data_IF_124550266502
#
_entry.id   IF_124550266502
#
_cell.length_a   1.000
_cell.length_b   1.000
_cell.length_c   1.000
_cell.angle_alpha   90.00
_cell.angle_beta   90.00
_cell.angle_gamma   90.00
#
_symmetry.space_group_name_H-M   'P 1'
#
loop_
_entity.id
_entity.type
_entity.pdbx_description
1 polymer ?
#
# COMPACT_ATOMS: atom_id res chain seq x y z
N UNK A 1 10.35 10.98 0.06
CA UNK A 1 9.03 9.95 -0.24
C UNK A 1 8.16 9.46 0.89
N UNK A 2 7.23 9.74 0.68
CA UNK A 2 6.00 9.04 1.74
C UNK A 2 5.74 7.18 1.68
N UNK A 3 6.06 7.42 3.14
CA UNK A 3 6.15 5.91 3.51
C UNK A 3 4.80 5.38 3.70
N UNK A 4 4.28 6.74 4.55
CA UNK A 4 2.88 6.32 5.18
C UNK A 4 2.11 7.64 5.02
N UNK A 5 0.74 7.54 5.86
CA UNK A 5 0.17 8.77 5.05
C UNK A 5 -1.16 8.63 6.73
N UNK A 6 -1.13 9.80 7.21
CA UNK A 6 -1.85 10.00 8.69
C UNK A 6 -3.03 10.68 8.30
N UNK A 7 -4.33 10.41 8.77
CA UNK A 7 -5.46 10.76 8.70
C UNK A 7 -6.14 10.77 10.12
N UNK A 8 -6.44 12.11 10.38
CA UNK A 8 -7.02 11.89 11.21
C UNK A 8 -8.73 11.80 11.09
N UNK A 9 -9.55 11.18 12.23
CA UNK A 9 -10.85 11.06 11.92
C UNK A 9 -11.43 10.50 13.65
N UNK A 10 -12.44 11.50 14.12
CA UNK A 10 -13.26 11.55 15.16
C UNK A 10 -12.17 11.16 16.36
N UNK A 11 -11.30 12.03 16.41
CA UNK A 11 -10.13 12.07 17.27
C UNK A 11 -8.94 11.10 17.55
N UNK A 12 -9.36 9.95 16.42
CA UNK A 12 -8.11 9.36 16.47
C UNK A 12 -7.18 9.61 15.29
N UNK A 13 -5.89 8.88 14.79
CA UNK A 13 -5.07 9.01 14.27
C UNK A 13 -4.63 7.78 13.22
N UNK A 14 -5.42 7.60 11.94
CA UNK A 14 -5.25 6.41 11.31
C UNK A 14 -3.83 6.74 10.29
N UNK A 15 -2.87 5.57 10.86
CA UNK A 15 -1.81 6.09 9.70
C UNK A 15 -1.62 5.19 8.48
N UNK A 16 -1.76 5.13 7.15
CA UNK A 16 -2.04 4.14 6.42
C UNK A 16 -0.50 3.69 5.66
N UNK A 17 -0.39 2.55 5.51
CA UNK A 17 0.93 2.31 4.77
C UNK A 17 1.12 0.83 4.10
N UNK A 18 1.88 0.36 3.44
CA UNK A 18 2.12 -0.76 2.67
C UNK A 18 3.80 -1.82 3.08
N UNK A 19 3.40 -2.95 3.64
CA UNK A 19 4.35 -3.79 3.64
C UNK A 19 4.31 -5.03 2.50
N UNK A 20 5.20 -5.66 2.89
CA UNK A 20 5.56 -6.84 2.02
C UNK A 20 4.21 -7.91 2.45
N UNK A 21 4.10 -7.75 3.28
CA UNK A 21 3.12 -8.95 4.44
C UNK A 21 1.48 -8.26 3.38
N UNK A 22 1.22 -6.96 3.62
CA UNK A 22 -0.33 -6.47 3.64
C UNK A 22 -0.20 -6.70 1.82
N UNK A 23 0.62 -6.40 0.87
CA UNK A 23 0.70 -6.11 -0.54
C UNK A 23 0.78 -7.49 -0.83
N UNK A 24 1.10 -8.69 -0.25
CA UNK A 24 1.17 -10.06 -0.33
C UNK A 24 -0.56 -10.58 0.01
N UNK A 25 -1.08 -9.87 0.79
CA UNK A 25 -2.88 -10.21 0.77
C UNK A 25 -3.45 -9.69 -0.04
N UNK A 26 -3.08 -8.37 -0.01
CA UNK A 26 -4.04 -7.48 -1.47
C UNK A 26 -4.29 -8.26 -2.78
N UNK A 27 -2.91 -8.92 -3.16
CA UNK A 27 -3.03 -9.93 -4.54
C UNK A 27 -3.34 -10.72 -4.04
N UNK A 28 -3.70 -11.44 -2.92
CA UNK A 28 -4.14 -13.04 -3.05
C UNK A 28 -5.59 -12.68 -3.06
N UNK A 29 -6.34 -11.64 -2.64
CA UNK A 29 -7.69 -11.07 -2.31
C UNK A 29 -8.15 -10.19 -4.37
N UNK A 30 -7.33 -10.25 -5.11
CA UNK A 30 -7.54 -10.03 -6.47
C UNK A 30 -7.05 -8.32 -7.20
N UNK A 31 -6.29 -7.82 -5.84
CA UNK A 31 -5.73 -6.48 -5.97
C UNK A 31 -4.75 -6.45 -7.01
N UNK A 32 -5.05 -5.57 -7.97
CA UNK A 32 -3.82 -5.34 -9.02
C UNK A 32 -3.43 -3.77 -9.04
N UNK A 33 -2.34 -2.96 -9.04
CA UNK A 33 -2.21 -2.01 -9.38
C UNK A 33 -1.87 -1.91 -11.10
N UNK A 34 -1.75 -2.44 -11.71
CA UNK A 34 -2.28 -2.21 -12.69
C UNK A 34 -3.79 -2.31 -13.23
N UNK A 35 -4.70 -2.43 -12.59
CA UNK A 35 -6.03 -2.62 -13.12
C UNK A 35 -6.62 -1.45 -12.32
N UNK A 36 -5.73 -0.05 -11.53
CA UNK A 36 -6.27 1.03 -10.67
C UNK A 36 -7.09 1.51 -12.00
N UNK A 37 -6.61 2.04 -13.11
CA UNK A 37 -7.40 3.02 -13.84
C UNK A 37 -8.02 2.27 -14.72
N UNK A 38 -8.34 1.53 -14.80
CA UNK A 38 -9.45 0.47 -15.55
C UNK A 38 -10.55 -0.27 -14.88
N UNK A 39 -10.14 -0.42 -13.54
CA UNK A 39 -11.18 -1.03 -13.00
C UNK A 39 -11.37 -0.29 -11.41
N UNK A 40 -11.66 1.22 -11.47
CA UNK A 40 -11.31 2.25 -10.07
C UNK A 40 -12.35 1.82 -9.23
N UNK A 41 -13.75 1.50 -9.39
CA UNK A 41 -14.56 1.26 -8.72
C UNK A 41 -14.35 -0.16 -7.81
N UNK A 42 -13.50 -0.92 -8.03
CA UNK A 42 -13.39 -2.14 -7.50
C UNK A 42 -11.92 -2.11 -7.18
N UNK A 43 -11.13 -1.56 -7.59
CA UNK A 43 -9.18 -1.42 -7.10
C UNK A 43 -8.76 -0.13 -5.93
N UNK A 44 -9.32 1.35 -6.38
CA UNK A 44 -9.54 2.16 -5.32
C UNK A 44 -9.75 1.80 -4.06
N UNK A 45 -11.26 1.45 -3.71
CA UNK A 45 -11.58 0.62 -2.24
C UNK A 45 -10.32 -0.05 -1.83
N UNK A 46 -9.89 -1.32 -2.38
CA UNK A 46 -8.82 -1.93 -2.56
C UNK A 46 -7.63 -1.47 -1.74
N UNK A 47 -7.31 -0.70 -2.34
CA UNK A 47 -5.89 0.54 -2.43
C UNK A 47 -6.20 1.13 -0.70
N UNK A 48 -7.36 1.71 -0.67
CA UNK A 48 -7.59 2.57 0.21
C UNK A 48 -7.58 1.63 1.66
N UNK A 49 -8.80 0.90 1.54
CA UNK A 49 -8.63 -0.35 2.38
C UNK A 49 -7.23 -1.17 2.80
N UNK A 50 -6.52 -2.02 1.91
CA UNK A 50 -5.46 -2.23 2.19
C UNK A 50 -4.19 -1.45 2.86
N UNK A 51 -4.70 -0.12 2.67
CA UNK A 51 -3.13 0.90 3.47
C UNK A 51 -3.71 0.62 5.41
N UNK A 52 -4.91 0.26 5.23
CA UNK A 52 -5.23 0.03 6.93
C UNK A 52 -4.89 -0.82 7.37
N UNK A 53 -4.44 -1.94 6.57
CA UNK A 53 -4.02 -3.23 7.53
C UNK A 53 -2.74 -3.13 8.19
N UNK A 54 -2.01 -2.60 7.73
CA UNK A 54 -0.66 -2.48 8.70
C UNK A 54 -0.58 -2.21 10.25
N UNK A 55 -1.40 -1.11 10.30
CA UNK A 55 -1.44 -0.47 11.51
C UNK A 55 -2.85 -0.87 12.61
N UNK A 56 -4.04 -1.07 11.56
CA UNK A 56 -5.30 -1.26 11.88
C UNK A 56 -6.33 -2.15 11.48
N UNK A 57 -5.92 -3.59 11.33
CA UNK A 57 -6.05 -5.11 10.77
C UNK A 57 -7.77 -4.62 11.25
N UNK A 58 -8.19 -4.12 12.02
CA UNK A 58 -9.72 -4.66 13.15
C UNK A 58 -10.66 -3.13 12.68
N UNK A 59 -10.21 -2.30 11.69
CA UNK A 59 -10.85 -1.01 11.00
C UNK A 59 -12.26 -1.98 10.56
N UNK A 60 -13.51 -1.76 10.36
CA UNK A 60 -14.09 -1.73 9.61
C UNK A 60 -14.48 -1.32 8.20
N UNK A 61 -14.76 -1.99 7.59
CA UNK A 61 -14.89 -1.51 6.28
C UNK A 61 -16.04 -0.15 6.03
N UNK A 62 -17.37 -0.18 7.34
CA UNK A 62 -18.08 0.81 6.77
C UNK A 62 -17.53 1.88 7.41
N UNK A 63 -16.17 1.84 8.49
CA UNK A 63 -15.61 2.97 8.68
C UNK A 63 -14.51 3.54 8.28
N UNK A 64 -13.76 2.65 7.35
CA UNK A 64 -12.75 3.19 6.19
C UNK A 64 -13.83 3.84 5.09
N UNK A 65 -14.80 3.12 4.92
CA UNK A 65 -15.41 3.94 3.62
C UNK A 65 -16.14 5.24 4.03
N UNK A 66 -16.31 5.57 5.15
CA UNK A 66 -16.84 6.92 6.02
C UNK A 66 -15.31 7.96 5.78
N UNK A 67 -14.47 7.20 6.29
CA UNK A 67 -13.19 8.34 6.65
C UNK A 67 -12.91 8.66 4.58
N UNK A 68 -12.79 7.61 3.42
CA UNK A 68 -12.53 7.97 2.68
C UNK A 68 -13.58 9.31 1.61
N UNK A 69 -14.99 8.40 1.93
CA UNK A 69 -16.01 9.73 1.58
C UNK A 69 -15.69 10.88 2.38
N UNK A 70 -15.02 11.29 2.94
CA UNK A 70 -14.94 12.31 4.01
C UNK A 70 -13.68 13.40 3.38
N UNK A 71 -12.90 12.67 2.85
CA UNK A 71 -11.63 13.32 2.80
C UNK A 71 -11.75 14.50 1.84
N UNK A 72 -10.29 15.50 1.12
CA UNK A 72 -10.55 16.37 0.35
C UNK A 72 -9.69 15.05 -0.82
N UNK A 73 -9.61 16.30 -1.99
CA UNK A 73 -8.22 15.59 -3.20
C UNK A 73 -8.06 14.21 -3.21
N UNK A 74 -9.21 13.41 -3.16
CA UNK A 74 -8.94 12.41 -3.47
C UNK A 74 -8.19 11.55 -4.50
N UNK A 75 -8.02 12.63 -5.76
CA UNK A 75 -7.12 11.78 -6.96
C UNK A 75 -5.32 12.23 -6.24
N UNK A 76 -5.13 13.24 -5.40
CA UNK A 76 -4.37 13.12 -4.62
C UNK A 76 -3.51 12.03 -3.59
N UNK A 77 -4.55 11.82 -2.89
CA UNK A 77 -4.76 10.49 -2.45
C UNK A 77 -4.27 9.21 -2.93
N UNK A 78 -5.26 8.89 -4.06
CA UNK A 78 -5.40 7.86 -4.62
C UNK A 78 -3.73 7.80 -5.23
N UNK A 79 -3.33 8.53 -5.90
CA UNK A 79 -1.84 8.54 -6.83
C UNK A 79 -0.88 8.67 -5.47
N UNK A 80 -0.81 9.10 -4.29
CA UNK A 80 -0.29 8.85 -3.11
C UNK A 80 0.49 7.19 -2.82
N UNK A 81 -1.23 7.15 -2.55
CA UNK A 81 -1.03 5.32 -2.42
C UNK A 81 -0.76 4.65 -3.15
N UNK A 82 -1.10 4.80 -4.62
CA UNK A 82 -0.26 3.93 -5.66
C UNK A 82 1.13 3.92 -5.68
N UNK A 83 1.45 5.17 -5.39
CA UNK A 83 3.02 5.34 -5.29
C UNK A 83 3.88 4.44 -3.98
N UNK A 84 2.92 4.57 -3.14
CA UNK A 84 3.42 3.51 -1.99
C UNK A 84 3.18 2.54 -1.89
N UNK A 85 2.51 1.69 -2.49
CA UNK A 85 2.18 0.22 -3.02
C UNK A 85 2.97 -0.22 -3.74
N UNK A 86 3.53 0.63 -5.18
CA UNK A 86 4.19 -0.01 -6.03
C UNK A 86 5.84 0.34 -5.16
N UNK A 87 6.21 1.41 -4.89
CA UNK A 87 7.72 1.33 -4.08
C UNK A 87 7.73 0.07 -2.75
N UNK A 88 6.63 -0.47 -2.06
CA UNK A 88 7.02 -1.69 -1.52
C UNK A 88 7.04 -2.80 -2.16
N UNK A 89 6.42 -3.13 -3.13
CA UNK A 89 6.69 -4.06 -4.14
C UNK A 89 8.19 -4.20 -5.09
N UNK A 90 8.12 -2.30 -5.16
CA UNK A 90 10.05 -2.76 -5.65
C UNK A 90 11.09 -3.30 -4.89
N UNK A 91 11.03 -2.57 -3.27
CA UNK A 91 11.69 -3.31 -2.09
C UNK A 91 12.08 -4.83 -2.35
N UNK A 92 11.44 -5.49 -3.13
CA UNK A 92 11.08 -6.85 -3.25
C UNK A 92 12.97 -6.84 -4.42
N UNK A 93 12.74 -6.41 -5.25
CA UNK A 93 13.97 -6.42 -6.38
C UNK A 93 15.20 -5.79 -5.83
N UNK A 94 14.56 -4.22 -5.13
CA UNK A 94 15.73 -3.49 -4.70
C UNK A 94 17.17 -4.21 -3.41
N UNK A 95 18.25 -3.91 -4.23
CA UNK A 95 19.16 -4.46 -3.34
C UNK A 95 19.35 -3.19 -1.89
N UNK A 96 19.58 -4.21 -0.80
CA UNK A 96 19.78 -3.18 0.84
C UNK A 96 20.45 -2.01 0.61
N UNK A 97 21.96 -2.91 0.01
CA UNK A 97 23.19 -1.93 0.35
C UNK A 97 23.78 -1.96 -1.18
N UNK A 98 23.52 -0.46 -1.64
CA UNK A 98 24.05 -0.25 -2.70
C UNK A 98 25.93 -0.54 -2.76
N UNK A 99 26.20 -0.39 -1.92
CA UNK A 99 28.11 -0.61 -1.97
C UNK A 99 28.37 -1.83 -1.84
N UNK A 100 27.44 -2.94 -1.90
CA UNK A 100 27.25 -4.08 -1.56
C UNK A 100 28.40 -4.17 -3.29
N UNK A 101 29.42 -4.98 -2.53
CA UNK A 101 29.68 -5.18 -3.97
C UNK A 101 30.46 -6.41 -4.60
N UNK A 102 29.64 -7.59 -5.70
CA UNK A 102 30.64 -9.04 -6.08
C UNK A 102 29.78 -9.57 -4.77
N UNK A 103 29.30 -9.57 -4.03
CA UNK A 103 28.48 -10.90 -3.39
C UNK A 103 27.33 -10.70 -2.87
N UNK A 104 26.39 -11.20 -3.85
CA UNK A 104 24.88 -11.10 -3.61
C UNK A 104 24.17 -11.91 -2.55
N UNK A 105 25.06 -12.87 -2.15
CA UNK A 105 24.87 -13.67 -0.95
C UNK A 105 23.54 -15.34 -1.05
N UNK A 106 23.96 -15.43 -2.64
CA UNK A 106 23.52 -16.39 -3.24
C UNK A 106 24.07 -16.73 -4.12
N UNK A 107 24.08 -18.37 -4.71
CA UNK A 107 24.70 -18.45 -5.91
C UNK A 107 23.92 -19.81 -6.73
N UNK A 108 24.17 -19.45 -7.84
CA UNK A 108 22.43 -20.81 -8.33
C UNK A 108 23.96 -22.20 -8.64
N UNK A 109 23.04 -23.24 -8.21
CA UNK A 109 23.73 -24.23 -8.12
C UNK A 109 23.24 -25.61 -9.17
N UNK A 110 24.46 -25.34 -10.46
CA UNK A 110 23.82 -26.22 -11.42
C UNK A 110 23.63 -28.14 -11.43
#
# INVERSE_FOLDING_TARGET
MAKRIEIPYNGKKYTLEFTRSTVSSMEKSGFSINELGSKPATMIPMLFSGAFAANHPSTKVATINKIYDGLGDKQGLVKALAEMYSDSVYTLLADEDEDSEGNPGWEAVE
#
